data_IF_138385197469
#
_entry.id   IF_138385197469
#
_cell.length_a   1.000
_cell.length_b   1.000
_cell.length_c   1.000
_cell.angle_alpha   90.00
_cell.angle_beta   90.00
_cell.angle_gamma   90.00
#
_symmetry.space_group_name_H-M   'P 1'
#
loop_
_entity.id
_entity.type
_entity.pdbx_description
1 polymer ?
#
# COMPACT_ATOMS: atom_id res chain seq x y z
N UNK A 1 -30.86 -27.49 36.34
CA UNK A 1 -30.26 -27.31 35.03
C UNK A 1 -29.37 -28.87 34.74
N UNK A 2 -29.99 -29.58 33.51
CA UNK A 2 -29.54 -30.46 33.19
C UNK A 2 -27.78 -30.50 32.54
N UNK A 3 -27.02 -31.49 32.78
CA UNK A 3 -25.52 -31.08 32.64
C UNK A 3 -25.71 -31.24 30.99
N UNK A 4 -26.29 -31.60 30.49
CA UNK A 4 -26.66 -31.39 28.95
C UNK A 4 -26.55 -29.79 28.32
N UNK A 5 -27.77 -29.56 29.29
CA UNK A 5 -28.18 -27.51 28.69
C UNK A 5 -26.92 -26.64 29.24
N UNK A 6 -26.50 -27.48 30.19
CA UNK A 6 -24.88 -25.92 30.34
C UNK A 6 -23.82 -26.80 29.40
N UNK A 7 -23.70 -27.84 29.07
CA UNK A 7 -22.57 -28.16 27.59
C UNK A 7 -23.11 -27.36 26.60
N UNK A 8 -24.21 -27.70 26.19
CA UNK A 8 -25.29 -26.77 25.12
C UNK A 8 -25.03 -24.96 25.13
N UNK A 9 -24.85 -24.21 26.30
CA UNK A 9 -24.75 -23.49 26.54
C UNK A 9 -23.09 -22.43 26.52
N UNK A 10 -22.44 -23.78 26.85
CA UNK A 10 -21.07 -23.40 26.77
C UNK A 10 -20.62 -23.19 25.20
N UNK A 11 -21.15 -24.75 24.36
CA UNK A 11 -20.84 -24.47 22.67
C UNK A 11 -20.96 -23.10 22.67
N UNK A 12 -22.43 -23.03 22.47
CA UNK A 12 -23.14 -21.34 21.76
C UNK A 12 -21.83 -20.48 22.67
N UNK A 13 -22.07 -20.45 23.59
CA UNK A 13 -20.98 -19.06 24.36
C UNK A 13 -19.77 -19.47 23.31
N UNK A 14 -19.01 -20.53 23.31
CA UNK A 14 -17.41 -20.75 22.15
C UNK A 14 -17.73 -20.18 21.16
N UNK A 15 -18.51 -20.73 20.36
CA UNK A 15 -19.43 -20.02 18.68
C UNK A 15 -19.37 -18.45 19.04
N UNK A 16 -20.01 -18.05 19.99
CA UNK A 16 -20.41 -16.51 19.77
C UNK A 16 -19.07 -15.50 19.76
N UNK A 17 -18.36 -16.09 21.11
CA UNK A 17 -16.61 -16.09 20.86
C UNK A 17 -15.76 -16.19 19.73
N UNK A 18 -16.16 -17.08 19.32
CA UNK A 18 -15.28 -17.10 17.61
C UNK A 18 -15.73 -16.68 16.81
N UNK A 19 -17.39 -16.39 16.35
CA UNK A 19 -17.64 -15.58 15.44
C UNK A 19 -17.31 -13.64 16.40
N UNK A 20 -17.56 -13.42 17.46
CA UNK A 20 -17.08 -12.14 17.46
C UNK A 20 -15.31 -11.89 17.42
N UNK A 21 -14.55 -12.49 17.36
CA UNK A 21 -13.14 -12.53 17.30
C UNK A 21 -12.25 -12.34 16.06
N UNK A 22 -13.19 -13.38 15.30
CA UNK A 22 -12.61 -13.45 13.52
C UNK A 22 -13.48 -11.84 13.32
N UNK A 23 -14.92 -11.62 12.98
CA UNK A 23 -15.89 -10.13 12.94
C UNK A 23 -13.99 -9.11 13.41
N UNK A 24 -14.21 -9.12 14.91
CA UNK A 24 -13.54 -8.00 15.15
C UNK A 24 -12.12 -8.34 14.77
N UNK A 25 -11.11 -9.03 14.28
CA UNK A 25 -10.43 -8.75 13.31
C UNK A 25 -10.33 -8.55 11.84
N UNK A 26 -11.34 -8.74 11.51
CA UNK A 26 -11.63 -8.14 9.91
C UNK A 26 -12.10 -6.61 10.46
N UNK A 27 -12.67 -6.48 11.25
CA UNK A 27 -12.74 -4.82 11.62
C UNK A 27 -11.95 -4.28 11.74
N UNK A 28 -10.73 -4.60 12.89
CA UNK A 28 -9.86 -3.93 12.92
C UNK A 28 -8.48 -3.71 12.16
N UNK A 29 -8.87 -4.78 10.94
CA UNK A 29 -8.16 -4.72 10.00
C UNK A 29 -8.33 -3.98 8.72
N UNK A 30 -9.65 -3.70 8.67
CA UNK A 30 -10.23 -2.20 7.65
C UNK A 30 -9.67 -1.13 8.70
N UNK A 31 -10.30 -0.92 9.30
CA UNK A 31 -10.02 0.17 10.18
C UNK A 31 -8.56 0.61 10.20
N UNK A 32 -7.33 -0.01 10.59
CA UNK A 32 -5.93 0.33 10.43
C UNK A 32 -5.73 0.48 8.82
N UNK A 33 -6.12 -0.41 7.79
CA UNK A 33 -6.38 0.23 6.23
C UNK A 33 -6.18 1.76 6.02
N UNK A 34 -7.68 1.73 6.58
CA UNK A 34 -8.21 3.26 6.67
C UNK A 34 -7.09 4.05 7.02
N UNK A 35 -6.82 4.05 8.63
CA UNK A 35 -6.00 4.93 9.67
C UNK A 35 -4.41 4.88 8.48
N UNK A 36 -4.24 4.13 7.95
CA UNK A 36 -2.89 4.43 6.72
C UNK A 36 -3.27 4.75 6.18
N UNK A 37 -4.27 5.10 5.21
CA UNK A 37 -4.46 6.19 3.97
C UNK A 37 -4.93 7.34 4.56
N UNK A 38 -5.33 7.77 5.81
CA UNK A 38 -5.40 8.61 6.43
C UNK A 38 -4.30 9.75 6.67
N UNK A 39 -2.94 8.82 7.61
CA UNK A 39 -2.14 9.27 7.57
C UNK A 39 -1.42 9.67 6.49
N UNK A 40 -1.03 8.81 5.61
CA UNK A 40 -0.14 8.95 4.31
C UNK A 40 -0.65 10.60 3.59
N UNK A 41 -2.51 10.77 3.52
CA UNK A 41 -2.50 12.11 3.27
C UNK A 41 -2.53 13.27 4.03
N UNK A 42 -2.44 13.07 5.15
CA UNK A 42 -1.99 14.23 6.17
C UNK A 42 -0.63 14.33 6.12
N UNK A 43 0.05 13.25 6.47
CA UNK A 43 1.75 13.65 6.47
C UNK A 43 2.04 13.94 5.14
N UNK A 44 1.36 13.87 4.18
CA UNK A 44 1.80 14.30 2.40
C UNK A 44 1.08 14.85 1.70
N UNK A 45 0.55 16.28 2.00
CA UNK A 45 -0.38 17.30 1.44
C UNK A 45 -0.31 17.53 0.03
N UNK A 46 -1.19 17.28 -0.88
CA UNK A 46 -1.15 17.13 -1.99
C UNK A 46 -0.36 18.60 -2.68
N UNK A 47 -0.88 19.88 -1.91
CA UNK A 47 -0.76 21.38 -1.92
C UNK A 47 -0.37 22.01 -1.02
N UNK A 48 0.75 22.88 -0.78
CA UNK A 48 0.83 23.37 0.73
C UNK A 48 1.01 24.83 0.10
N UNK A 49 0.79 25.34 0.52
CA UNK A 49 0.30 27.09 0.60
C UNK A 49 2.11 28.21 0.78
N UNK A 50 2.58 28.75 0.89
CA UNK A 50 3.38 29.35 1.04
C UNK A 50 3.05 30.75 1.01
N UNK A 51 3.98 31.69 1.71
CA UNK A 51 3.61 33.27 1.59
C UNK A 51 4.13 34.04 -0.50
N UNK A 52 4.55 33.01 -1.05
CA UNK A 52 4.90 33.16 -2.19
C UNK A 52 3.73 32.81 -3.12
N UNK A 53 3.02 32.04 -2.91
CA UNK A 53 1.56 30.98 -3.58
C UNK A 53 2.05 29.61 -3.50
N UNK A 54 1.16 28.86 -4.01
CA UNK A 54 0.71 27.47 -3.82
C UNK A 54 1.75 26.88 -4.50
N UNK A 55 2.81 26.04 -3.93
CA UNK A 55 3.37 24.50 -4.41
C UNK A 55 2.27 23.80 -4.43
N UNK A 56 2.72 22.69 -5.54
CA UNK A 56 1.78 21.53 -6.16
C UNK A 56 3.08 20.54 -5.52
N UNK A 57 2.95 19.15 -5.39
CA UNK A 57 3.59 17.61 -4.92
C UNK A 57 3.80 17.12 -6.19
N UNK A 58 5.00 17.01 -6.63
CA UNK A 58 5.13 16.30 -7.86
C UNK A 58 5.26 15.27 -7.23
N UNK A 59 5.37 14.01 -8.03
CA UNK A 59 5.35 12.08 -8.39
C UNK A 59 6.63 11.98 -7.47
N UNK A 60 7.78 12.68 -7.84
CA UNK A 60 8.75 12.59 -6.90
C UNK A 60 9.08 13.02 -5.70
N UNK A 61 8.02 13.06 -5.35
CA UNK A 61 7.77 13.66 -3.63
C UNK A 61 8.17 15.35 -3.54
N UNK A 62 8.42 15.93 -4.62
CA UNK A 62 8.94 17.11 -4.05
C UNK A 62 8.20 18.26 -4.33
N UNK A 63 7.68 19.40 -3.59
CA UNK A 63 7.06 20.44 -4.12
C UNK A 63 7.32 21.87 -5.21
N UNK A 64 6.51 21.86 -5.90
CA UNK A 64 6.99 22.66 -7.07
C UNK A 64 5.81 23.37 -7.41
N UNK A 65 6.24 24.99 -8.13
CA UNK A 65 5.52 25.87 -9.12
C UNK A 65 4.53 25.05 -9.86
N UNK A 66 3.43 25.60 -9.63
CA UNK A 66 2.48 24.85 -11.43
C UNK A 66 3.03 24.50 -12.77
N UNK A 67 4.07 25.27 -13.06
CA UNK A 67 4.69 25.64 -14.88
C UNK A 67 5.70 24.23 -14.43
N UNK A 68 6.55 24.32 -13.17
CA UNK A 68 7.42 23.21 -13.66
C UNK A 68 6.67 21.94 -13.09
N UNK A 69 5.92 21.49 -12.41
CA UNK A 69 5.13 20.09 -12.15
C UNK A 69 4.54 18.90 -13.15
N UNK A 70 4.27 19.18 -14.57
CA UNK A 70 3.89 18.42 -15.55
C UNK A 70 5.00 18.08 -16.12
N UNK A 71 6.25 18.94 -16.39
CA UNK A 71 7.63 18.75 -16.96
C UNK A 71 8.58 17.85 -15.68
N UNK A 72 8.28 18.09 -14.71
CA UNK A 72 9.31 17.18 -13.36
C UNK A 72 8.72 15.81 -14.03
N UNK A 73 7.01 15.45 -13.68
CA UNK A 73 6.06 14.42 -13.44
C UNK A 73 6.81 13.67 -15.02
N UNK A 74 6.64 14.00 -16.25
CA UNK A 74 7.01 13.70 -17.14
C UNK A 74 8.38 13.06 -17.13
N UNK A 75 9.20 13.32 -16.89
CA UNK A 75 10.71 13.55 -16.58
C UNK A 75 10.66 12.48 -15.84
N UNK A 76 9.75 12.31 -14.17
CA UNK A 76 9.94 11.23 -13.36
C UNK A 76 9.33 9.86 -13.80
N UNK A 77 8.83 10.14 -14.56
CA UNK A 77 7.57 8.93 -15.24
C UNK A 77 8.71 8.05 -16.58
N UNK A 78 9.36 8.95 -17.10
CA UNK A 78 10.12 8.46 -18.31
C UNK A 78 11.82 7.55 -17.94
N UNK A 79 12.17 8.29 -16.33
CA UNK A 79 13.12 7.29 -15.93
C UNK A 79 12.44 6.59 -14.95
N UNK A 80 11.58 6.31 -14.79
CA UNK A 80 11.04 4.93 -13.98
C UNK A 80 10.78 4.14 -15.00
N UNK A 81 10.28 4.64 -16.35
CA UNK A 81 10.67 3.26 -16.88
C UNK A 81 11.69 2.91 -17.66
N UNK A 82 12.59 3.82 -17.94
CA UNK A 82 13.68 3.57 -18.16
C UNK A 82 14.94 2.25 -17.61
N UNK A 83 14.08 2.58 -16.08
CA UNK A 83 14.75 1.68 -14.76
C UNK A 83 14.30 0.56 -14.83
N UNK A 84 12.82 0.24 -14.89
CA UNK A 84 12.31 -0.76 -14.92
C UNK A 84 12.75 -1.80 -16.20
N UNK A 85 13.19 -0.95 -17.22
CA UNK A 85 14.02 -1.58 -18.75
C UNK A 85 14.86 -2.29 -18.31
N UNK A 86 15.86 -1.70 -17.62
CA UNK A 86 17.33 -1.80 -17.53
C UNK A 86 17.36 -2.96 -16.77
N UNK A 87 16.25 -3.22 -15.49
CA UNK A 87 15.88 -4.16 -14.32
C UNK A 87 15.43 -5.50 -15.08
N UNK A 88 14.26 -5.50 -16.10
CA UNK A 88 14.30 -6.64 -17.41
C UNK A 88 15.27 -7.31 -18.34
N UNK A 89 16.35 -6.26 -18.61
CA UNK A 89 17.06 -6.87 -19.26
C UNK A 89 17.93 -7.42 -18.53
N UNK A 90 18.45 -7.04 -17.48
CA UNK A 90 18.90 -7.90 -16.54
C UNK A 90 18.76 -9.27 -16.26
N UNK A 91 17.69 -9.14 -15.70
CA UNK A 91 16.85 -10.66 -15.49
C UNK A 91 16.93 -11.64 -16.71
N UNK A 92 16.56 -10.66 -17.66
CA UNK A 92 16.53 -11.37 -19.21
C UNK A 92 18.06 -11.95 -19.43
N UNK A 93 19.22 -11.78 -18.91
CA UNK A 93 20.54 -11.75 -19.51
C UNK A 93 20.70 -12.92 -18.38
N UNK A 94 20.09 -13.33 -17.01
CA UNK A 94 20.65 -14.12 -15.99
C UNK A 94 20.37 -15.29 -16.28
N UNK A 95 18.83 -15.52 -17.16
CA UNK A 95 18.21 -16.57 -17.51
C UNK A 95 18.77 -17.20 -18.62
N UNK A 96 19.41 -16.15 -19.52
CA UNK A 96 19.93 -17.09 -20.96
C UNK A 96 21.26 -17.45 -20.19
N UNK A 97 22.17 -17.06 -19.34
CA UNK A 97 23.36 -17.60 -19.09
C UNK A 97 23.06 -18.80 -17.88
N UNK A 98 22.05 -18.81 -17.95
CA UNK A 98 21.25 -20.59 -17.06
C UNK A 98 20.62 -21.02 -17.37
N UNK A 99 20.46 -20.79 -19.19
CA UNK A 99 20.26 -21.74 -20.22
C UNK A 99 21.12 -21.93 -20.58
N UNK A 100 22.20 -21.41 -21.16
CA UNK A 100 23.62 -21.92 -21.71
C UNK A 100 24.39 -23.12 -20.93
N UNK A 101 24.34 -22.86 -19.77
CA UNK A 101 24.88 -23.59 -18.79
C UNK A 101 24.60 -25.31 -18.54
N UNK A 102 22.78 -25.43 -19.82
CA UNK A 102 22.19 -26.70 -19.76
C UNK A 102 22.23 -27.05 -20.81
N UNK A 103 22.81 -26.57 -21.73
CA UNK A 103 23.11 -27.43 -23.25
C UNK A 103 24.54 -27.37 -23.31
#
# INVERSE_FOLDING_TARGET
MNNHDLEMLITIFWWQLAIATITGFIISSIAYAIYRKMLVRFNRPRTIKTPYGVLYRADNGFYVQKELLEKLNADYLYKNKQRAISILKRRIQLLEQGTEIKN
#
